data_IF_781783556171
#
_entry.id   IF_781783556171
#
_cell.length_a   1.000
_cell.length_b   1.000
_cell.length_c   1.000
_cell.angle_alpha   90.00
_cell.angle_beta   90.00
_cell.angle_gamma   90.00
#
_symmetry.space_group_name_H-M   'P 1'
#
loop_
_entity.id
_entity.type
_entity.pdbx_description
1 polymer ?
#
# COMPACT_ATOMS: atom_id res chain seq x y z
N UNK A 1 -15.40 -4.89 -1.94
CA UNK A 1 -13.67 -5.09 -1.77
C UNK A 1 -13.03 -5.56 -0.72
N UNK A 2 -13.08 -6.95 -1.11
CA UNK A 2 -12.40 -7.98 0.60
C UNK A 2 -11.49 -8.00 1.44
N UNK A 3 -10.61 -6.92 1.00
CA UNK A 3 -9.17 -6.76 1.35
C UNK A 3 -9.33 -5.67 2.45
N UNK A 4 -8.52 -6.45 3.71
CA UNK A 4 -8.31 -5.00 4.76
C UNK A 4 -7.84 -3.93 4.47
N UNK A 5 -7.99 -2.84 5.07
CA UNK A 5 -7.35 -1.54 5.29
C UNK A 5 -5.82 -1.66 4.90
N UNK A 6 -5.50 -2.79 6.40
CA UNK A 6 -4.09 -2.69 6.44
C UNK A 6 -3.22 -2.96 5.51
N UNK A 7 -4.12 -4.50 4.66
CA UNK A 7 -3.28 -5.22 3.87
C UNK A 7 -2.77 -4.14 2.06
N UNK A 8 -3.97 -3.40 2.02
CA UNK A 8 -3.85 -1.99 1.26
C UNK A 8 -2.42 -1.53 1.19
N UNK A 9 -2.61 -0.59 2.72
CA UNK A 9 -1.65 0.39 3.29
C UNK A 9 -0.36 -0.03 2.78
N UNK A 10 0.04 -1.22 3.31
CA UNK A 10 1.48 -2.07 3.21
C UNK A 10 1.79 -2.38 2.01
N UNK A 11 0.67 -2.78 1.37
CA UNK A 11 0.87 -2.89 -0.40
C UNK A 11 1.47 -1.56 -1.11
N UNK A 12 0.24 -0.34 -0.76
CA UNK A 12 0.62 1.10 -1.63
C UNK A 12 2.11 1.77 -0.74
N UNK A 13 2.12 1.12 0.10
CA UNK A 13 3.88 1.44 0.89
C UNK A 13 4.63 1.05 0.25
N UNK A 14 4.70 -0.17 -0.11
CA UNK A 14 5.74 -1.31 -0.63
C UNK A 14 6.60 -0.40 -1.87
N UNK A 15 4.85 -0.50 -2.82
CA UNK A 15 5.08 -0.15 -4.14
C UNK A 15 5.14 1.70 -4.70
N UNK A 16 4.58 2.62 -3.70
CA UNK A 16 4.90 3.46 -3.83
C UNK A 16 6.52 4.50 -3.99
N UNK A 17 7.37 4.10 -3.83
CA UNK A 17 8.43 4.39 -4.12
C UNK A 17 8.62 4.62 -6.18
N UNK A 18 8.16 3.48 -6.21
CA UNK A 18 7.91 3.35 -7.60
C UNK A 18 7.37 4.04 -8.60
N UNK A 19 6.31 4.42 -7.80
CA UNK A 19 5.14 5.66 -8.60
C UNK A 19 5.99 7.18 -7.70
N UNK A 20 6.05 7.42 -6.79
CA UNK A 20 6.68 8.94 -6.55
C UNK A 20 7.96 8.75 -7.78
N UNK A 21 9.15 7.98 -8.56
CA UNK A 21 9.44 8.41 -8.87
C UNK A 21 9.35 8.97 -10.39
N UNK A 22 7.86 9.35 -10.86
CA UNK A 22 7.46 9.78 -11.83
C UNK A 22 6.66 10.97 -11.32
N UNK A 23 6.60 11.25 -10.50
CA UNK A 23 5.80 12.46 -9.66
C UNK A 23 6.72 13.60 -9.40
N UNK A 24 8.00 13.05 -8.54
CA UNK A 24 9.34 13.82 -8.70
C UNK A 24 10.08 14.02 -10.13
N UNK A 25 9.86 13.51 -10.98
CA UNK A 25 10.23 14.16 -12.26
C UNK A 25 9.28 15.26 -12.69
N UNK A 26 8.36 14.94 -12.46
CA UNK A 26 7.43 16.75 -12.58
C UNK A 26 7.42 17.49 -11.67
N UNK A 27 8.55 17.26 -11.34
CA UNK A 27 8.79 18.42 -9.43
C UNK A 27 7.92 18.33 -8.84
N UNK A 28 6.89 17.24 -8.56
CA UNK A 28 6.23 16.91 -7.19
C UNK A 28 6.65 15.86 -6.52
N UNK A 29 6.15 15.61 -5.21
CA UNK A 29 5.93 14.69 -4.37
C UNK A 29 4.78 14.23 -3.80
N UNK A 30 4.72 12.91 -3.23
CA UNK A 30 3.97 12.02 -2.94
C UNK A 30 4.19 11.57 -1.28
N UNK A 31 3.17 11.42 -1.02
CA UNK A 31 2.89 10.78 0.24
C UNK A 31 1.84 9.98 1.03
N UNK A 32 1.84 8.79 1.02
CA UNK A 32 0.93 8.31 1.94
C UNK A 32 0.56 8.24 3.13
N UNK A 33 -1.25 8.90 2.99
CA UNK A 33 -1.96 9.36 4.52
C UNK A 33 -2.67 8.04 5.32
N UNK A 34 -3.18 7.21 3.80
CA UNK A 34 -3.91 6.08 4.94
C UNK A 34 -5.12 5.17 3.70
N UNK A 35 -5.77 4.66 4.16
CA UNK A 35 -6.32 3.53 3.59
C UNK A 35 -7.76 3.44 3.97
N UNK A 36 -8.37 3.32 3.42
CA UNK A 36 -9.96 3.19 3.71
C UNK A 36 -10.78 2.41 2.74
N UNK A 37 -11.54 0.71 2.78
CA UNK A 37 -12.34 0.28 1.95
C UNK A 37 -12.19 0.21 0.56
N UNK A 38 -10.65 0.10 0.54
CA UNK A 38 -10.31 0.11 -1.05
C UNK A 38 -9.80 1.77 -1.82
N UNK A 39 -10.71 2.53 -0.97
CA UNK A 39 -9.33 4.18 -1.04
C UNK A 39 -8.26 4.57 -0.82
N UNK A 40 -7.37 4.59 -1.11
CA UNK A 40 -5.78 5.27 -1.08
C UNK A 40 -5.63 6.75 -0.95
N UNK A 41 -5.53 7.39 0.30
CA UNK A 41 -5.19 8.36 0.74
C UNK A 41 -3.85 9.27 0.22
N UNK A 42 -3.67 10.16 -0.23
CA UNK A 42 -2.12 10.58 -0.63
C UNK A 42 -2.32 12.07 0.00
N UNK A 43 -1.10 12.66 -0.13
CA UNK A 43 -1.18 13.62 -0.19
C UNK A 43 -0.16 14.29 -1.66
N UNK A 44 -0.86 14.79 -2.05
CA UNK A 44 0.60 15.39 -3.58
C UNK A 44 1.17 16.81 -3.39
N UNK A 45 2.16 16.91 -3.26
CA UNK A 45 3.07 18.45 -2.80
C UNK A 45 4.30 18.87 -3.64
N UNK A 46 4.68 19.76 -3.90
CA UNK A 46 5.15 19.91 -5.28
C UNK A 46 4.96 21.22 -6.52
N UNK A 47 5.33 21.28 -7.12
CA UNK A 47 4.76 21.58 -8.71
C UNK A 47 3.21 21.62 -8.88
N UNK A 48 3.18 19.91 -8.58
CA UNK A 48 1.71 19.79 -8.63
C UNK A 48 0.67 20.85 -7.74
N UNK A 49 1.26 21.27 -6.72
CA UNK A 49 0.15 21.81 -5.52
C UNK A 49 -0.61 23.38 -5.86
N UNK A 50 0.06 23.74 -7.00
CA UNK A 50 -0.48 25.12 -7.70
C UNK A 50 -1.58 25.03 -8.38
N UNK A 51 -1.48 23.53 -9.29
CA UNK A 51 -2.50 23.71 -10.20
C UNK A 51 -3.65 22.73 -10.57
N UNK A 52 -4.78 23.07 -10.53
CA UNK A 52 -6.02 22.21 -10.55
C UNK A 52 -5.78 20.86 -11.40
N UNK A 53 -5.63 21.73 -12.90
CA UNK A 53 -5.50 20.96 -13.56
C UNK A 53 -4.20 19.32 -13.77
N UNK A 54 -3.22 20.07 -13.35
CA UNK A 54 -2.06 19.17 -13.28
C UNK A 54 -2.50 18.07 -12.38
N UNK A 55 -3.42 18.85 -11.13
CA UNK A 55 -2.91 17.72 -10.00
C UNK A 55 -4.12 16.64 -10.38
N UNK A 56 -4.94 16.51 -10.88
CA UNK A 56 -6.50 15.92 -11.77
C UNK A 56 -5.19 14.75 -12.58
N UNK A 57 -4.72 15.08 -13.48
CA UNK A 57 -3.48 14.09 -14.29
C UNK A 57 -2.35 13.54 -13.52
N UNK A 58 -1.54 13.99 -12.66
CA UNK A 58 -0.73 13.40 -11.99
C UNK A 58 -1.95 12.29 -10.96
N UNK A 59 -2.68 12.41 -10.49
CA UNK A 59 -3.87 11.47 -9.91
C UNK A 59 -4.43 10.16 -10.65
N UNK A 60 -4.78 10.76 -11.70
CA UNK A 60 -5.17 9.66 -12.66
C UNK A 60 -4.27 8.65 -13.04
N UNK A 61 -2.85 8.81 -13.14
CA UNK A 61 -1.34 8.28 -13.51
C UNK A 61 -1.31 7.66 -12.24
N UNK A 62 -0.86 8.12 -11.00
CA UNK A 62 -0.55 7.41 -9.76
C UNK A 62 -2.01 6.83 -9.41
N UNK A 63 -3.33 6.69 -9.37
CA UNK A 63 -4.52 5.58 -9.38
C UNK A 63 -3.88 4.59 -10.48
N UNK A 64 -3.74 4.80 -11.63
CA UNK A 64 -3.62 3.63 -12.62
C UNK A 64 -2.51 2.90 -12.48
N UNK A 65 -1.61 3.60 -11.72
CA UNK A 65 0.12 2.69 -11.42
C UNK A 65 -0.44 1.73 -10.53
N UNK A 66 -0.57 2.47 -9.20
CA UNK A 66 -1.60 1.52 -8.03
C UNK A 66 -2.44 0.59 -8.65
N UNK A 67 -3.48 0.51 -9.34
CA UNK A 67 -4.20 -0.11 -9.91
C UNK A 67 -3.28 -1.35 -10.79
N UNK A 68 -2.04 -1.06 -11.56
CA UNK A 68 -1.39 -2.23 -12.39
C UNK A 68 -0.39 -3.21 -10.94
N UNK A 69 -0.14 -2.57 -9.98
CA UNK A 69 0.71 -2.82 -9.20
C UNK A 69 -0.28 -4.13 -8.10
N UNK A 70 -1.19 -3.33 -7.79
CA UNK A 70 -2.17 -4.09 -6.30
C UNK A 70 -3.18 -4.52 -6.67
N UNK A 71 -4.29 -3.80 -7.33
CA UNK A 71 -5.50 -3.86 -7.51
C UNK A 71 -6.20 -3.05 -8.15
N UNK A 72 -7.02 -3.85 -9.74
CA UNK A 72 -7.48 -2.36 -10.18
C UNK A 72 -9.10 -1.65 -9.63
N UNK A 73 -9.06 -2.33 -8.76
CA UNK A 73 -10.27 -1.81 -7.77
C UNK A 73 -9.74 -0.62 -7.45
N UNK A 74 -8.95 -0.64 -6.92
CA UNK A 74 -8.48 0.92 -6.02
C UNK A 74 -8.82 1.90 -6.31
N UNK A 75 -8.63 3.12 -5.70
CA UNK A 75 -9.17 4.16 -5.77
C UNK A 75 -8.06 5.81 -4.81
N UNK A 76 -7.64 6.09 -5.24
CA UNK A 76 -7.26 7.16 -5.21
C UNK A 76 -7.88 8.47 -5.29
N UNK A 77 -7.50 9.28 -3.68
CA UNK A 77 -7.95 10.46 -3.13
C UNK A 77 -6.51 11.39 -3.05
N UNK A 78 -6.18 12.66 -3.36
CA UNK A 78 -5.39 13.78 -2.69
C UNK A 78 -6.46 14.68 -1.77
N UNK A 79 -5.72 14.47 -1.08
CA UNK A 79 -6.16 15.17 0.61
C UNK A 79 -5.51 16.50 0.48
N UNK A 80 -6.47 17.51 -0.21
CA UNK A 80 -6.26 19.00 -0.34
C UNK A 80 -6.70 20.21 0.45
N UNK A 81 -7.34 19.29 1.50
CA UNK A 81 -8.05 20.77 2.46
C UNK A 81 -9.34 21.43 2.18
N UNK A 82 -9.81 20.51 0.75
CA UNK A 82 -11.14 20.65 0.12
C UNK A 82 -12.08 20.17 1.24
N UNK A 83 -13.17 20.34 1.67
CA UNK A 83 -13.99 19.45 2.17
C UNK A 83 -14.11 17.67 1.25
N UNK A 84 -14.46 17.91 0.04
CA UNK A 84 -14.74 17.15 -0.89
C UNK A 84 -13.87 15.81 -1.24
N UNK A 85 -12.18 15.96 -0.07
CA UNK A 85 -11.35 15.23 -0.48
C UNK A 85 -10.63 14.96 0.75
N UNK A 86 -11.53 15.13 2.03
CA UNK A 86 -11.27 14.91 3.23
C UNK A 86 -10.83 13.23 3.64
N UNK A 87 -9.76 12.95 4.24
CA UNK A 87 -10.15 11.87 4.96
C UNK A 87 -10.80 11.42 6.03
N UNK A 88 -11.14 9.72 5.96
CA UNK A 88 -11.96 9.31 6.99
C UNK A 88 -11.26 9.42 8.62
N UNK A 89 -11.47 9.81 9.60
CA UNK A 89 -10.49 9.55 11.00
C UNK A 89 -10.44 8.46 11.69
N UNK A 90 -11.28 7.03 10.49
CA UNK A 90 -11.04 5.95 11.01
C UNK A 90 -10.12 4.94 9.37
N UNK A 91 -9.56 5.76 8.91
CA UNK A 91 -8.58 5.58 7.63
C UNK A 91 -7.16 4.56 8.73
N UNK A 92 -7.12 3.97 8.15
CA UNK A 92 -5.94 2.83 8.55
C UNK A 92 -4.55 3.95 8.20
N UNK A 93 -3.49 4.28 8.85
CA UNK A 93 -2.46 5.42 9.03
C UNK A 93 -1.42 4.44 8.97
N UNK A 94 -1.14 3.06 8.59
CA UNK A 94 0.15 2.43 9.40
C UNK A 94 0.06 2.42 11.00
N UNK A 95 0.22 1.20 11.26
CA UNK A 95 0.98 1.17 12.77
C UNK A 95 2.41 1.26 12.92
N UNK A 96 3.03 2.13 14.01
CA UNK A 96 4.60 1.71 13.53
C UNK A 96 4.67 0.65 14.24
N UNK A 97 5.12 -0.63 13.16
CA UNK A 97 5.05 -1.93 13.75
C UNK A 97 6.74 -2.37 13.04
N UNK A 98 7.72 -1.27 13.96
CA UNK A 98 9.00 -2.10 13.75
C UNK A 98 8.88 -2.58 15.32
N UNK A 99 9.60 -3.95 15.12
CA UNK A 99 9.08 -4.89 16.20
C UNK A 99 7.47 -5.85 16.66
N UNK A 100 7.50 -6.82 16.95
CA UNK A 100 6.52 -7.85 16.67
C UNK A 100 5.17 -7.71 16.47
N UNK A 101 5.29 -9.77 16.45
CA UNK A 101 3.92 -10.38 15.65
C UNK A 101 3.81 -10.08 14.21
N UNK A 102 4.87 -11.26 13.58
CA UNK A 102 4.31 -12.05 12.84
C UNK A 102 4.49 -13.08 13.24
N UNK A 103 3.28 -13.62 13.97
CA UNK A 103 2.53 -15.16 14.00
C UNK A 103 0.89 -14.89 13.59
N UNK A 104 0.20 -15.71 12.83
CA UNK A 104 0.64 -17.31 12.00
C UNK A 104 0.15 -17.31 10.74
N UNK A 105 0.47 -18.01 10.26
CA UNK A 105 -0.23 -18.87 9.47
C UNK A 105 -0.03 -20.24 9.37
N UNK A 106 -0.37 -21.27 9.41
CA UNK A 106 0.09 -22.83 9.63
C UNK A 106 -0.36 -23.63 8.30
N UNK A 107 0.54 -23.49 7.50
CA UNK A 107 0.49 -24.89 6.45
C UNK A 107 1.48 -26.08 7.08
N UNK A 108 0.73 -27.05 7.68
CA UNK A 108 0.94 -28.34 7.49
C UNK A 108 1.13 -28.78 6.39
N UNK A 109 2.18 -29.37 5.75
CA UNK A 109 2.68 -30.40 5.14
C UNK A 109 3.78 -31.25 5.60
N UNK A 110 3.34 -32.30 6.21
CA UNK A 110 3.77 -33.75 5.58
C UNK A 110 5.41 -34.13 6.49
N UNK A 111 5.28 -35.33 7.42
CA UNK A 111 6.51 -35.87 7.88
C UNK A 111 6.39 -36.84 6.81
N UNK A 112 8.05 -36.43 6.21
CA UNK A 112 8.55 -38.40 6.01
C UNK A 112 9.94 -38.54 6.62
N UNK A 113 10.63 -38.07 7.99
CA UNK A 113 11.60 -38.24 8.16
C UNK A 113 12.40 -38.95 9.22
N UNK A 114 11.64 -39.36 10.26
CA UNK A 114 11.65 -40.22 11.41
C UNK A 114 11.27 -41.50 11.19
N UNK A 115 12.04 -42.37 10.73
CA UNK A 115 12.28 -44.12 10.76
C UNK A 115 13.50 -44.31 10.35
N UNK A 116 14.67 -43.56 9.99
CA UNK A 116 16.03 -44.08 9.50
C UNK A 116 17.28 -44.36 10.01
N UNK A 117 16.72 -44.17 11.54
CA UNK A 117 17.74 -44.63 12.82
C UNK A 117 17.25 -46.04 13.13
N UNK A 118 17.14 -46.63 12.59
CA UNK A 118 16.90 -48.33 12.70
C UNK A 118 17.92 -48.92 11.92
N UNK A 119 19.34 -48.47 11.22
CA UNK A 119 20.23 -48.78 10.26
C UNK A 119 21.68 -48.21 10.92
N UNK A 120 22.05 -48.31 12.20
CA UNK A 120 23.77 -48.34 12.47
C UNK A 120 23.69 -48.67 14.32
N UNK A 121 23.23 -49.87 13.35
CA UNK A 121 23.65 -51.02 14.51
C UNK A 121 25.20 -51.59 14.21
N UNK A 122 26.52 -50.84 14.30
CA UNK A 122 27.51 -51.64 14.61
C UNK A 122 28.29 -50.76 14.72
#
# INVERSE_FOLDING_TARGET
MHFLDEDIYEAVKNYLPKVSEYVNSHGGDIKLLGAKEGTVYIELTGACGGCSMSLMTTKIVVQKKLRELIHPELVVTNVDGTPENKMPEDAYIGTKKDDEDHASMEEEKHGMLDNIKNMIGL
#
